data_IF_595679096916
#
_entry.id   IF_595679096916
#
_cell.length_a   1.000
_cell.length_b   1.000
_cell.length_c   1.000
_cell.angle_alpha   90.00
_cell.angle_beta   90.00
_cell.angle_gamma   90.00
#
_symmetry.space_group_name_H-M   'P 1'
#
loop_
_entity.id
_entity.type
_entity.pdbx_description
1 polymer ?
#
# COMPACT_ATOMS: atom_id res chain seq x y z
N UNK A 1 -2.16 10.03 -1.01
CA UNK A 1 -2.92 8.53 -0.73
C UNK A 1 -3.40 8.51 0.94
N UNK A 2 -4.59 8.05 0.93
CA UNK A 2 -5.65 8.32 2.43
C UNK A 2 -5.56 7.31 3.28
N UNK A 3 -5.24 5.92 2.63
CA UNK A 3 -5.24 4.71 3.49
C UNK A 3 -4.38 3.59 2.76
N UNK A 4 -3.77 2.95 3.38
CA UNK A 4 -3.04 1.99 3.22
C UNK A 4 -2.87 0.71 3.74
N UNK A 5 -3.59 -0.49 3.43
CA UNK A 5 -3.36 -1.54 4.19
C UNK A 5 -2.52 -2.94 3.24
N UNK A 6 -2.26 -3.78 4.20
CA UNK A 6 -1.09 -4.67 4.09
C UNK A 6 -0.96 -5.90 4.62
N UNK A 7 -1.16 -7.09 4.61
CA UNK A 7 -1.74 -8.42 5.31
C UNK A 7 -0.04 -9.13 5.29
N UNK A 8 0.30 -9.44 5.86
CA UNK A 8 1.62 -10.77 6.24
C UNK A 8 0.85 -12.17 5.43
N UNK A 9 1.22 -12.88 4.88
CA UNK A 9 0.54 -14.38 4.69
C UNK A 9 2.16 -14.95 4.03
N UNK A 10 1.99 -16.18 5.44
CA UNK A 10 3.11 -17.26 5.34
C UNK A 10 2.78 -18.43 5.07
N UNK A 11 2.99 -19.17 4.25
CA UNK A 11 2.41 -20.37 4.24
C UNK A 11 1.08 -20.83 3.68
N UNK A 12 0.90 -19.88 2.77
CA UNK A 12 -0.35 -19.62 2.54
C UNK A 12 -1.81 -19.38 3.65
N UNK A 13 -1.14 -18.76 4.92
CA UNK A 13 -2.06 -18.44 5.92
C UNK A 13 -1.66 -16.92 6.65
N UNK A 14 -2.65 -16.30 6.78
CA UNK A 14 -2.39 -14.99 6.99
C UNK A 14 -1.91 -14.87 8.56
N UNK A 15 -1.07 -14.14 8.94
CA UNK A 15 -0.73 -13.93 9.76
C UNK A 15 -1.57 -12.58 11.00
N UNK A 16 -0.90 -12.47 11.77
CA UNK A 16 -1.82 -11.19 12.81
C UNK A 16 -1.54 -10.11 12.30
N UNK A 17 0.04 -10.20 11.85
CA UNK A 17 0.54 -8.63 11.60
C UNK A 17 0.03 -8.01 11.04
N UNK A 18 -0.27 -7.08 10.81
CA UNK A 18 -0.86 -6.46 9.32
C UNK A 18 -0.28 -5.08 9.30
N UNK A 19 -0.44 -3.90 8.15
CA UNK A 19 -0.03 -2.77 8.24
C UNK A 19 -1.03 -1.85 7.71
N UNK A 20 -1.93 -0.93 9.02
CA UNK A 20 -2.90 -0.79 8.56
C UNK A 20 -3.46 0.89 8.84
N UNK A 21 -2.86 1.73 7.91
CA UNK A 21 -3.31 3.17 8.29
C UNK A 21 -4.25 4.01 7.57
N UNK A 22 -4.98 5.16 8.24
CA UNK A 22 -5.93 6.00 7.22
C UNK A 22 -4.48 7.28 7.49
N UNK A 23 -5.05 8.19 6.25
CA UNK A 23 -3.55 9.17 6.29
C UNK A 23 -4.60 10.11 5.53
N UNK A 24 -3.74 11.47 6.83
CA UNK A 24 -4.05 12.79 6.44
C UNK A 24 -3.29 13.14 4.66
N UNK A 25 -4.49 13.49 4.29
CA UNK A 25 -3.38 14.48 2.71
C UNK A 25 -3.16 15.56 2.98
N UNK A 26 -1.66 15.67 2.29
CA UNK A 26 -1.40 17.26 2.34
C UNK A 26 -2.13 18.40 2.09
N UNK A 27 -2.78 17.88 1.11
CA UNK A 27 -3.99 19.20 0.40
C UNK A 27 -5.45 18.79 0.43
N UNK A 28 -6.00 19.06 0.70
CA UNK A 28 -7.99 19.55 1.09
C UNK A 28 -8.20 18.02 0.09
N UNK A 29 -8.90 17.02 1.02
CA UNK A 29 -10.22 16.46 -0.37
C UNK A 29 -10.56 17.21 -1.52
N UNK A 30 -10.13 16.49 -2.28
CA UNK A 30 -11.51 17.08 -3.64
C UNK A 30 -12.95 16.47 -3.66
N UNK A 31 -14.04 17.31 -3.39
CA UNK A 31 -15.47 16.90 -3.79
C UNK A 31 -15.45 15.70 -4.04
N UNK A 32 -14.51 15.29 -4.88
CA UNK A 32 -15.07 13.83 -5.77
C UNK A 32 -14.51 12.63 -4.86
N UNK A 33 -13.20 13.09 -4.28
CA UNK A 33 -12.79 11.77 -3.27
C UNK A 33 -13.73 11.46 -2.35
N UNK A 34 -14.64 12.59 -1.44
CA UNK A 34 -15.43 13.01 -0.50
C UNK A 34 -16.79 11.61 -0.96
N UNK A 35 -17.13 11.56 -1.94
CA UNK A 35 -17.92 11.12 -2.57
C UNK A 35 -17.98 9.59 -2.89
N UNK A 36 -16.50 8.95 -2.94
CA UNK A 36 -16.03 7.59 -3.31
C UNK A 36 -15.71 6.89 -1.81
N UNK A 37 -14.58 8.11 -1.17
CA UNK A 37 -13.92 7.10 0.11
C UNK A 37 -15.37 7.13 1.62
N UNK A 38 -16.45 8.38 1.38
CA UNK A 38 -17.60 8.21 2.29
C UNK A 38 -16.63 9.04 3.74
N UNK A 39 -14.86 9.04 3.57
CA UNK A 39 -14.81 9.78 4.45
C UNK A 39 -14.57 11.29 4.35
N UNK A 40 -14.73 12.06 5.85
CA UNK A 40 -14.85 13.30 6.12
C UNK A 40 -13.37 14.19 6.24
N UNK A 41 -13.56 15.36 5.89
CA UNK A 41 -12.01 15.82 6.70
C UNK A 41 -11.98 15.86 7.95
N UNK A 42 -12.63 15.78 8.54
CA UNK A 42 -12.82 15.79 10.61
C UNK A 42 -12.26 14.47 10.81
N UNK A 43 -13.00 13.20 9.71
CA UNK A 43 -12.11 11.91 10.60
C UNK A 43 -10.66 11.73 9.84
N UNK A 44 -9.91 12.25 8.90
CA UNK A 44 -9.03 12.51 8.91
C UNK A 44 -7.97 13.26 10.15
N UNK A 45 -8.14 14.10 10.35
CA UNK A 45 -7.42 15.66 11.20
C UNK A 45 -6.43 14.85 12.05
N UNK A 46 -6.66 13.65 12.66
CA UNK A 46 -5.83 13.39 13.60
C UNK A 46 -5.02 11.80 13.48
N UNK A 47 -5.04 11.34 11.73
CA UNK A 47 -4.37 10.13 11.39
C UNK A 47 -2.55 11.16 10.75
N UNK A 48 -1.82 10.00 11.00
CA UNK A 48 -0.62 10.18 10.32
C UNK A 48 -0.53 10.65 8.92
N UNK A 49 0.51 11.57 8.43
CA UNK A 49 1.03 11.44 7.20
C UNK A 49 1.78 10.17 6.63
N UNK A 50 2.07 9.98 5.51
CA UNK A 50 2.37 9.02 4.96
C UNK A 50 4.01 9.30 5.39
N UNK A 51 4.69 10.39 5.34
CA UNK A 51 6.04 10.25 5.98
C UNK A 51 5.87 10.04 7.53
N UNK A 52 5.31 10.32 8.17
CA UNK A 52 5.30 9.60 9.48
C UNK A 52 5.23 8.17 9.63
N UNK A 53 4.80 7.45 8.99
CA UNK A 53 4.60 6.13 8.88
C UNK A 53 5.69 5.28 7.91
N UNK A 54 6.50 6.46 6.98
CA UNK A 54 7.33 5.71 5.94
C UNK A 54 8.09 4.67 6.39
N UNK A 55 9.18 4.60 7.46
CA UNK A 55 9.62 3.81 7.70
C UNK A 55 9.41 2.73 8.29
N UNK A 56 8.45 2.85 9.02
CA UNK A 56 7.33 1.31 9.39
C UNK A 56 7.03 0.48 8.71
N UNK A 57 6.80 1.06 7.43
CA UNK A 57 6.56 0.68 6.34
C UNK A 57 7.76 -0.16 5.47
N UNK A 58 8.62 0.52 5.46
CA UNK A 58 10.00 -0.39 4.80
C UNK A 58 10.34 -1.36 5.74
N UNK A 59 10.14 -1.11 6.86
CA UNK A 59 10.57 -2.50 7.66
C UNK A 59 9.64 -3.66 7.69
N UNK A 60 8.20 -3.06 7.72
CA UNK A 60 6.97 -4.13 7.38
C UNK A 60 7.24 -5.11 6.23
N UNK A 61 7.55 -4.66 4.88
CA UNK A 61 7.51 -5.05 3.69
C UNK A 61 9.06 -5.26 3.65
N UNK A 62 10.20 -5.66 4.23
CA UNK A 62 11.54 -5.74 3.65
C UNK A 62 11.40 -7.30 3.88
N UNK A 63 12.51 -7.81 2.70
CA UNK A 63 12.59 -9.23 2.36
C UNK A 63 11.66 -9.54 2.10
N UNK A 64 10.38 -9.24 1.74
CA UNK A 64 8.84 -9.69 0.99
C UNK A 64 9.09 -9.35 -0.14
N UNK A 65 7.83 -10.42 -0.75
CA UNK A 65 7.13 -10.85 -2.27
C UNK A 65 6.02 -9.60 -1.95
N UNK A 66 6.04 -8.61 -2.68
CA UNK A 66 4.91 -7.50 -2.51
C UNK A 66 3.77 -8.77 -3.98
N UNK A 67 2.51 -8.79 -3.28
CA UNK A 67 1.34 -8.94 -4.37
C UNK A 67 0.26 -7.63 -4.09
N UNK A 68 -0.09 -7.26 -5.30
CA UNK A 68 -0.36 -5.94 -5.68
C UNK A 68 -1.42 -6.47 -6.67
N UNK A 69 -2.99 -5.77 -6.79
CA UNK A 69 -3.91 -5.79 -7.43
C UNK A 69 -3.87 -5.23 -8.58
N UNK A 70 -3.33 -4.74 -9.63
CA UNK A 70 -3.09 -3.57 -10.68
C UNK A 70 -1.62 -3.06 -10.31
N UNK A 71 -0.81 -3.80 -10.28
CA UNK A 71 0.59 -3.24 -9.08
C UNK A 71 1.04 -1.91 -9.65
N UNK A 72 0.69 -1.04 -11.14
CA UNK A 72 1.30 -0.09 -11.31
C UNK A 72 0.79 0.86 -10.87
N UNK A 73 -0.45 1.08 -10.77
CA UNK A 73 -1.14 1.73 -10.20
C UNK A 73 -0.70 2.16 -8.49
N UNK A 74 -0.95 1.20 -7.42
CA UNK A 74 -0.38 1.29 -5.94
C UNK A 74 1.09 1.87 -5.89
N UNK A 75 1.81 1.13 -6.89
CA UNK A 75 3.11 1.54 -7.18
C UNK A 75 3.72 2.91 -7.11
N UNK A 76 2.64 3.28 -8.25
CA UNK A 76 3.10 5.26 -8.39
C UNK A 76 2.76 5.95 -7.14
N UNK A 77 1.73 5.45 -6.71
CA UNK A 77 1.36 6.35 -5.32
C UNK A 77 2.41 6.21 -4.31
N UNK A 78 2.99 4.91 -4.18
CA UNK A 78 3.90 4.55 -2.62
C UNK A 78 5.22 4.69 -3.03
N UNK A 79 5.99 4.74 -4.25
CA UNK A 79 7.15 5.32 -4.44
C UNK A 79 6.75 6.74 -4.49
N UNK A 80 5.54 7.58 -5.14
CA UNK A 80 5.36 8.96 -5.07
C UNK A 80 5.93 10.10 -3.68
N UNK A 81 5.08 9.08 -2.50
CA UNK A 81 4.99 9.18 -1.37
C UNK A 81 6.47 8.78 -0.87
N UNK A 82 6.95 7.85 -1.01
CA UNK A 82 7.76 7.55 -0.64
C UNK A 82 9.29 8.81 -0.53
N UNK A 83 9.27 9.12 -2.32
CA UNK A 83 9.84 10.02 -2.42
C UNK A 83 9.78 11.38 -1.85
N UNK A 84 8.36 11.87 -2.05
CA UNK A 84 7.89 13.22 -0.76
C UNK A 84 8.38 13.41 0.48
N UNK A 85 8.63 12.24 1.04
CA UNK A 85 8.98 11.71 2.64
C UNK A 85 10.73 11.96 2.97
N UNK A 86 11.40 12.40 1.63
CA UNK A 86 12.87 12.20 1.75
C UNK A 86 13.52 11.21 2.01
N UNK A 87 13.12 9.83 1.78
CA UNK A 87 13.57 8.44 2.04
C UNK A 87 13.75 8.41 0.53
N UNK A 88 15.34 8.67 0.90
CA UNK A 88 16.17 8.44 -0.59
C UNK A 88 16.30 7.02 -0.71
N UNK A 89 15.41 6.27 -1.71
CA UNK A 89 15.14 5.02 -1.76
C UNK A 89 14.92 5.08 -3.10
N UNK A 90 15.80 4.01 -4.12
CA UNK A 90 15.55 3.38 -4.97
C UNK A 90 14.45 2.17 -4.80
N UNK A 91 12.94 2.31 -5.87
CA UNK A 91 11.72 2.47 -6.35
C UNK A 91 11.51 0.44 -5.62
N UNK A 92 10.67 0.84 -5.22
CA UNK A 92 9.72 -0.30 -4.23
C UNK A 92 9.83 -1.74 -5.41
N UNK A 93 9.77 -1.35 -6.70
CA UNK A 93 10.19 -2.54 -7.71
C UNK A 93 11.86 -3.07 -7.77
N UNK A 94 12.62 -2.09 -7.33
CA UNK A 94 14.34 -2.69 -7.00
C UNK A 94 14.42 -3.04 -5.38
N UNK A 95 13.56 -3.39 -4.74
CA UNK A 95 13.81 -3.40 -3.26
C UNK A 95 12.96 -4.73 -2.89
N UNK A 96 11.97 -4.65 -3.74
CA UNK A 96 11.12 -5.77 -3.15
C UNK A 96 10.91 -6.69 -4.64
N UNK A 97 10.84 -7.92 -5.24
CA UNK A 97 9.83 -8.91 -5.66
C UNK A 97 8.19 -8.41 -5.93
N UNK A 98 7.87 -7.85 -6.91
CA UNK A 98 6.50 -7.42 -7.24
C UNK A 98 5.61 -8.45 -8.15
N UNK A 99 4.47 -8.97 -7.27
CA UNK A 99 3.68 -9.62 -8.21
C UNK A 99 2.53 -9.00 -8.76
N UNK A 100 1.99 -8.59 -9.72
CA UNK A 100 0.55 -8.15 -10.64
C UNK A 100 -0.48 -9.47 -10.12
N UNK A 101 -1.22 -9.69 -8.99
CA UNK A 101 -2.18 -10.31 -9.44
C UNK A 101 -3.48 -10.31 -10.34
N UNK A 102 -3.72 -9.11 -10.59
CA UNK A 102 -4.52 -8.94 -12.10
C UNK A 102 -3.98 -9.76 -13.68
N UNK A 103 -2.47 -9.80 -13.57
CA UNK A 103 -2.17 -10.10 -14.52
C UNK A 103 -2.11 -11.57 -14.40
N UNK A 104 -2.03 -12.43 -12.79
CA UNK A 104 -2.04 -13.83 -12.84
C UNK A 104 -3.09 -14.44 -12.52
N UNK A 105 -4.25 -13.47 -12.90
CA UNK A 105 -5.63 -13.87 -12.81
C UNK A 105 -6.20 -13.89 -14.44
N UNK A 106 -5.14 -13.00 -15.13
CA UNK A 106 -5.60 -13.16 -16.01
C UNK A 106 -4.62 -14.40 -16.82
N UNK A 107 -4.01 -14.75 -16.80
CA UNK A 107 -3.59 -16.10 -17.04
C UNK A 107 -3.32 -17.21 -16.38
N UNK A 108 -4.32 -17.67 -15.32
CA UNK A 108 -4.81 -18.91 -14.97
C UNK A 108 -3.80 -19.51 -14.20
N UNK A 109 -3.03 -18.51 -13.37
CA UNK A 109 -1.52 -18.90 -12.82
C UNK A 109 -1.56 -19.28 -11.01
N UNK A 110 -1.30 -20.49 -10.55
CA UNK A 110 -2.14 -20.90 -9.30
C UNK A 110 -0.76 -20.64 -8.15
N UNK A 111 -1.12 -19.53 -7.79
CA UNK A 111 -0.23 -18.96 -6.59
C UNK A 111 0.35 -19.61 -5.37
N UNK A 112 1.98 -19.84 -4.86
CA UNK A 112 2.77 -20.55 -4.31
C UNK A 112 3.36 -19.74 -2.91
N UNK A 113 2.90 -19.52 -1.98
CA UNK A 113 3.22 -18.34 -1.10
C UNK A 113 3.78 -16.89 -1.31
N UNK A 114 2.78 -16.11 -0.86
CA UNK A 114 3.13 -14.36 -0.72
C UNK A 114 2.78 -14.19 -0.13
N UNK A 115 3.45 -12.59 0.41
CA UNK A 115 2.66 -11.50 1.28
C UNK A 115 1.53 -11.07 0.04
N UNK A 116 0.52 -11.19 0.47
CA UNK A 116 -0.83 -10.24 0.06
C UNK A 116 -0.66 -9.42 0.20
N UNK A 117 -0.23 -8.14 -0.19
CA UNK A 117 -0.49 -6.27 0.02
C UNK A 117 -1.70 -6.15 -1.00
N UNK A 118 -2.68 -6.36 -0.29
CA UNK A 118 -4.01 -5.95 -0.54
C UNK A 118 -3.95 -4.43 -0.42
N UNK A 119 -3.06 -3.81 -0.48
CA UNK A 119 -3.48 -2.50 -0.87
C UNK A 119 -5.12 -1.84 -1.45
N UNK A 120 -6.14 -2.00 -0.22
CA UNK A 120 -6.88 -1.63 -0.64
C UNK A 120 -7.01 -0.10 -0.71
N UNK A 121 -7.39 0.13 -2.08
CA UNK A 121 -8.02 1.92 -2.14
C UNK A 121 -9.36 1.86 -2.36
N UNK A 122 -10.03 1.59 -1.64
CA UNK A 122 -11.60 2.01 -2.11
C UNK A 122 -10.84 3.64 -2.54
#
# INVERSE_FOLDING_TARGET
MIEIGALLVEDRKRQMNHFMYILILKDQLTTKLKKVHGISNEQLKDEPKFPEIAEEFLKFIENSTLIIHNAPFDLGFLNNELKLASVDNPSLEQKCEVIDSLLLARENIQAKKFIGCIIKKI
#
